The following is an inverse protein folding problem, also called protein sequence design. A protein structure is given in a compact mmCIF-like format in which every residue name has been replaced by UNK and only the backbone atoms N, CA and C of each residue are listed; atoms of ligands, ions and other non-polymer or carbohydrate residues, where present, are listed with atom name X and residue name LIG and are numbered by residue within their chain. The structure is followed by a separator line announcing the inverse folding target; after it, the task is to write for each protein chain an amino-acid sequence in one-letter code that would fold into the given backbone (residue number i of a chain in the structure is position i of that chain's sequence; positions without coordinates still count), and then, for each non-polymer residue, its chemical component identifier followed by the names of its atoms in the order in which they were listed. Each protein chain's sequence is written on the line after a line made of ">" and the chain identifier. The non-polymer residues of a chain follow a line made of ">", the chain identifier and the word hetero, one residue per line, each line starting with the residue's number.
data_IF_090652304860
#
_entry.id   IF_090652304860
#
_cell.length_a   1.000
_cell.length_b   1.000
_cell.length_c   1.000
_cell.angle_alpha   90.00
_cell.angle_beta   90.00
_cell.angle_gamma   90.00
#
_symmetry.space_group_name_H-M   'P 1'
#
loop_
_entity.id
_entity.type
_entity.pdbx_description
1 polymer ?
#
# COMPACT_ATOMS: atom_id res chain seq x y z
N UNK A 1 24.90 -10.88 -36.81
CA UNK A 1 25.96 -10.91 -35.68
C UNK A 1 24.82 -9.81 -34.73
N UNK A 2 25.31 -10.45 -33.38
CA UNK A 2 24.98 -9.40 -32.38
C UNK A 2 26.17 -9.12 -31.54
N UNK A 3 26.76 -7.99 -31.19
CA UNK A 3 28.39 -7.80 -30.44
C UNK A 3 27.70 -7.95 -29.37
N UNK A 4 28.52 -8.71 -28.11
CA UNK A 4 28.75 -8.59 -27.06
C UNK A 4 29.45 -7.64 -26.19
N UNK A 5 28.78 -6.82 -25.41
CA UNK A 5 30.05 -6.00 -24.49
C UNK A 5 30.29 -6.70 -23.41
N UNK A 6 31.90 -6.22 -23.11
CA UNK A 6 32.57 -6.62 -21.95
C UNK A 6 31.75 -6.40 -20.71
N UNK A 7 31.98 -7.83 -20.02
CA UNK A 7 31.79 -7.84 -18.42
C UNK A 7 32.70 -6.74 -17.64
N UNK A 8 32.67 -5.50 -16.76
CA UNK A 8 33.47 -4.55 -15.69
C UNK A 8 33.42 -5.70 -14.77
N UNK A 9 34.63 -6.68 -14.25
CA UNK A 9 34.98 -6.76 -13.19
C UNK A 9 34.07 -6.45 -11.79
N UNK A 10 33.06 -7.10 -10.79
CA UNK A 10 33.37 -6.42 -9.58
C UNK A 10 33.43 -7.34 -8.63
N UNK A 11 34.23 -6.97 -7.94
CA UNK A 11 34.82 -7.93 -6.87
C UNK A 11 34.22 -9.21 -6.25
N UNK A 12 34.67 -10.08 -5.84
CA UNK A 12 34.85 -11.32 -5.43
C UNK A 12 34.47 -11.31 -3.67
N UNK A 13 33.37 -11.13 -3.37
CA UNK A 13 32.38 -11.63 -2.32
C UNK A 13 32.03 -12.79 -2.15
N UNK A 14 32.55 -14.25 -2.00
CA UNK A 14 31.78 -15.32 -1.67
C UNK A 14 30.69 -15.21 -0.60
N UNK A 15 29.94 -15.66 -0.83
CA UNK A 15 28.07 -15.48 -0.58
C UNK A 15 28.02 -17.07 -0.68
N UNK A 16 28.99 -17.60 0.18
CA UNK A 16 28.57 -19.28 0.23
C UNK A 16 26.98 -18.79 1.07
N UNK A 17 26.25 -19.02 0.34
CA UNK A 17 24.42 -19.34 0.47
C UNK A 17 24.38 -20.44 0.16
N UNK A 18 23.90 -21.88 0.52
CA UNK A 18 23.62 -22.74 0.58
C UNK A 18 22.40 -22.36 -0.35
N UNK A 19 22.13 -23.19 -1.32
CA UNK A 19 20.79 -23.12 -2.44
C UNK A 19 19.80 -23.51 -1.85
N UNK A 20 18.98 -23.00 -1.02
CA UNK A 20 17.46 -23.13 -0.47
C UNK A 20 17.22 -24.42 -2.02
N UNK A 21 16.77 -25.19 -1.58
CA UNK A 21 15.42 -25.91 -2.57
C UNK A 21 13.88 -25.25 -2.53
N UNK A 22 13.63 -25.19 -3.56
CA UNK A 22 12.53 -24.85 -3.81
C UNK A 22 11.20 -25.33 -2.34
N UNK A 23 10.87 -24.77 -1.97
CA UNK A 23 9.29 -25.25 -0.93
C UNK A 23 8.03 -25.02 -1.23
N UNK A 24 7.43 -26.13 -1.51
CA UNK A 24 6.04 -25.41 -1.96
C UNK A 24 5.46 -24.65 -0.35
N UNK A 25 4.78 -23.70 -1.08
CA UNK A 25 3.80 -23.36 0.17
C UNK A 25 2.38 -23.83 0.75
N UNK A 26 2.87 -24.08 1.95
CA UNK A 26 1.63 -25.32 2.70
C UNK A 26 0.25 -24.25 3.16
N UNK A 27 -0.95 -23.45 2.24
CA UNK A 27 -1.94 -22.53 2.88
C UNK A 27 -2.30 -23.35 3.78
N UNK A 28 -3.22 -24.32 3.69
CA UNK A 28 -3.85 -25.16 4.22
C UNK A 28 -3.45 -24.97 6.00
N UNK A 29 -2.22 -25.40 6.08
CA UNK A 29 -1.58 -25.12 7.46
C UNK A 29 -1.38 -23.75 8.15
N UNK A 30 -1.94 -22.49 7.51
CA UNK A 30 -2.14 -21.42 7.96
C UNK A 30 -3.29 -21.59 9.05
N UNK A 31 -3.17 -21.08 10.56
CA UNK A 31 -4.05 -20.55 11.31
C UNK A 31 -5.28 -19.55 10.41
N UNK A 32 -4.92 -18.87 9.53
CA UNK A 32 -5.77 -18.06 9.01
C UNK A 32 -6.88 -18.49 7.95
N UNK A 33 -6.39 -19.69 7.16
CA UNK A 33 -6.86 -20.28 6.04
C UNK A 33 -7.89 -21.39 6.72
N UNK A 34 -7.70 -21.91 8.42
CA UNK A 34 -8.39 -23.04 8.77
C UNK A 34 -9.18 -22.38 9.59
N UNK A 35 -9.26 -20.86 9.99
CA UNK A 35 -10.14 -20.05 10.57
C UNK A 35 -11.12 -19.76 9.54
N UNK A 36 -10.84 -19.65 8.63
CA UNK A 36 -11.72 -19.26 6.60
C UNK A 36 -12.49 -20.58 6.98
N UNK A 37 -11.91 -21.66 6.33
CA UNK A 37 -12.49 -23.00 6.27
C UNK A 37 -13.40 -23.55 7.14
N UNK A 38 -13.32 -23.23 8.53
CA UNK A 38 -14.49 -23.67 9.58
C UNK A 38 -15.90 -22.88 9.97
N UNK A 39 -15.23 -21.36 9.37
CA UNK A 39 -16.19 -20.47 9.89
C UNK A 39 -16.59 -19.82 9.08
N UNK A 40 -16.69 -20.10 7.93
CA UNK A 40 -17.25 -18.64 6.81
C UNK A 40 -18.34 -19.19 6.61
N UNK A 41 -18.86 -20.60 6.26
CA UNK A 41 -20.00 -21.12 6.22
C UNK A 41 -21.12 -20.65 6.81
N UNK A 42 -20.46 -21.05 8.40
CA UNK A 42 -21.71 -20.44 9.22
C UNK A 42 -21.61 -18.85 9.55
N UNK A 43 -20.55 -18.03 9.41
CA UNK A 43 -20.74 -16.58 8.80
C UNK A 43 -22.16 -16.59 8.05
N UNK A 44 -21.87 -16.94 7.01
CA UNK A 44 -22.51 -16.39 5.73
C UNK A 44 -23.97 -17.11 6.19
N UNK A 45 -24.34 -17.98 6.83
CA UNK A 45 -25.45 -18.43 6.98
C UNK A 45 -26.35 -17.35 8.09
N UNK A 46 -25.90 -16.83 9.30
CA UNK A 46 -25.90 -16.09 10.21
C UNK A 46 -26.66 -14.54 9.52
N UNK A 47 -26.02 -14.24 8.20
CA UNK A 47 -26.03 -13.31 8.08
C UNK A 47 -27.65 -13.00 6.88
N UNK A 48 -27.92 -14.36 6.53
CA UNK A 48 -29.37 -14.64 6.36
C UNK A 48 -30.52 -13.99 7.04
N UNK A 49 -30.11 -14.53 8.24
CA UNK A 49 -30.97 -14.45 9.60
C UNK A 49 -31.43 -12.87 9.92
N UNK A 50 -30.75 -12.13 9.96
CA UNK A 50 -30.56 -10.83 10.33
C UNK A 50 -30.64 -9.76 9.57
N UNK A 51 -32.21 -9.14 9.67
CA UNK A 51 -33.25 -8.01 9.16
C UNK A 51 -32.09 -6.87 8.73
N UNK A 52 -30.77 -6.74 8.96
CA UNK A 52 -29.95 -5.44 9.25
C UNK A 52 -28.99 -5.55 7.87
N UNK A 53 -29.37 -5.14 6.47
CA UNK A 53 -29.20 -4.49 5.44
C UNK A 53 -27.81 -4.12 5.56
N UNK A 54 -27.11 -4.26 6.50
CA UNK A 54 -25.51 -3.55 6.52
C UNK A 54 -24.65 -4.89 7.04
N UNK A 55 -25.20 -5.53 6.75
CA UNK A 55 -24.04 -6.86 7.41
C UNK A 55 -24.05 -8.04 6.31
N UNK A 56 -24.91 -7.89 4.87
CA UNK A 56 -24.88 -9.12 3.94
C UNK A 56 -23.44 -9.12 3.26
N UNK A 57 -22.89 -10.30 3.27
CA UNK A 57 -21.72 -10.36 2.79
C UNK A 57 -21.86 -10.48 0.92
N UNK A 58 -21.42 -9.44 0.36
CA UNK A 58 -21.70 -9.73 -1.22
C UNK A 58 -20.83 -10.72 -1.95
N UNK A 59 -21.10 -10.74 -3.12
CA UNK A 59 -21.02 -11.61 -4.00
C UNK A 59 -19.53 -11.36 -4.37
N UNK A 60 -18.78 -10.19 -4.06
CA UNK A 60 -17.48 -9.78 -4.26
C UNK A 60 -16.83 -10.65 -3.10
N UNK A 61 -17.06 -10.39 -1.71
CA UNK A 61 -16.55 -11.03 -0.49
C UNK A 61 -16.56 -12.11 -0.75
N UNK A 62 -17.32 -12.95 -1.21
CA UNK A 62 -17.52 -14.21 -1.22
C UNK A 62 -16.94 -14.73 -2.42
N UNK A 63 -16.58 -14.14 -3.36
CA UNK A 63 -15.82 -14.61 -4.78
C UNK A 63 -14.33 -14.29 -4.57
N UNK A 64 -13.64 -13.30 -3.47
CA UNK A 64 -12.45 -13.27 -2.89
C UNK A 64 -11.89 -14.46 -1.86
N UNK A 65 -13.06 -14.84 -0.92
CA UNK A 65 -12.63 -15.46 -0.31
C UNK A 65 -12.87 -17.24 -0.86
N UNK A 66 -13.36 -17.43 -1.95
CA UNK A 66 -13.38 -18.72 -2.24
C UNK A 66 -12.07 -18.71 -3.28
N UNK A 67 -11.48 -17.90 -4.16
CA UNK A 67 -10.40 -18.16 -4.95
C UNK A 67 -9.01 -17.85 -3.39
N UNK A 68 -9.20 -17.42 -2.71
CA UNK A 68 -7.98 -17.44 -1.63
C UNK A 68 -8.01 -18.71 -1.02
N UNK A 69 -8.98 -19.45 -1.00
CA UNK A 69 -9.00 -21.24 -0.29
C UNK A 69 -8.84 -21.43 -1.48
N UNK A 70 -8.73 -21.52 -2.90
CA UNK A 70 -8.08 -22.61 -3.94
C UNK A 70 -6.73 -21.57 -4.19
N UNK A 71 -5.81 -20.71 -3.39
CA UNK A 71 -4.89 -20.09 -3.66
C UNK A 71 -3.61 -21.20 -2.86
N UNK A 72 -2.56 -21.25 -4.18
CA UNK A 72 -1.39 -22.45 -3.86
C UNK A 72 -1.54 -23.65 -3.43
N UNK A 73 -2.77 -23.96 -3.73
CA UNK A 73 -2.77 -25.71 -3.26
C UNK A 73 -3.16 -26.18 -5.00
N UNK A 74 -1.68 -27.45 -4.85
CA UNK A 74 -1.58 -28.02 -6.26
C UNK A 74 -3.05 -28.76 -6.78
N UNK A 75 -3.66 -29.29 -6.04
CA UNK A 75 -5.19 -29.90 -6.27
C UNK A 75 -6.05 -28.96 -7.12
N UNK A 76 -5.96 -27.51 -6.69
CA UNK A 76 -6.51 -26.48 -7.59
C UNK A 76 -5.78 -25.98 -8.78
N UNK A 77 -4.72 -26.55 -9.46
CA UNK A 77 -3.84 -26.36 -10.64
C UNK A 77 -2.43 -25.90 -10.47
N UNK A 78 -1.77 -26.08 -10.83
CA UNK A 78 -0.18 -25.91 -11.39
C UNK A 78 0.39 -25.49 -12.66
N UNK A 79 1.43 -25.12 -12.15
CA UNK A 79 2.66 -25.11 -13.51
C UNK A 79 3.54 -26.03 -13.54
N UNK A 80 4.03 -26.66 -14.08
CA UNK A 80 5.03 -27.33 -13.80
C UNK A 80 6.62 -26.44 -14.56
N UNK A 81 7.65 -26.42 -14.11
CA UNK A 81 8.49 -25.53 -14.18
C UNK A 81 9.64 -25.85 -14.41
N UNK A 82 10.60 -26.48 -15.37
CA UNK A 82 11.40 -27.29 -15.96
C UNK A 82 12.50 -26.65 -15.66
N UNK A 83 13.98 -27.29 -15.60
CA UNK A 83 15.10 -26.23 -15.80
C UNK A 83 16.24 -27.73 -17.22
N UNK A 84 16.65 -26.86 -17.58
CA UNK A 84 17.82 -27.13 -18.80
C UNK A 84 18.94 -28.23 -17.91
N UNK A 85 18.65 -28.16 -16.82
CA UNK A 85 19.74 -28.93 -15.75
C UNK A 85 19.04 -30.17 -15.20
N UNK A 86 17.69 -30.69 -15.86
CA UNK A 86 16.81 -31.73 -15.32
C UNK A 86 15.92 -31.30 -14.07
N UNK A 87 16.27 -30.72 -13.17
CA UNK A 87 15.11 -30.15 -12.07
C UNK A 87 13.96 -30.02 -12.71
N UNK A 88 13.07 -30.47 -11.89
CA UNK A 88 12.06 -29.75 -12.41
C UNK A 88 10.83 -29.44 -10.69
N UNK A 89 9.88 -28.64 -10.88
CA UNK A 89 8.93 -28.61 -9.89
C UNK A 89 7.71 -27.96 -10.24
N UNK A 90 6.96 -27.92 -9.06
CA UNK A 90 5.28 -27.71 -9.18
C UNK A 90 5.12 -26.66 -8.84
N UNK A 91 4.55 -24.99 -9.63
CA UNK A 91 4.32 -24.05 -8.87
C UNK A 91 2.79 -24.17 -8.93
N UNK A 92 2.35 -24.22 -7.48
CA UNK A 92 0.49 -24.39 -7.51
C UNK A 92 0.14 -22.55 -8.09
N UNK A 93 -0.85 -22.63 -8.53
CA UNK A 93 -1.62 -21.42 -9.01
C UNK A 93 -2.00 -20.52 -7.74
N UNK A 94 -1.58 -18.95 -8.24
CA UNK A 94 -1.72 -18.05 -7.19
C UNK A 94 -3.29 -17.28 -7.11
N UNK A 95 -3.98 -17.35 -6.34
CA UNK A 95 -5.19 -16.13 -6.62
C UNK A 95 -5.36 -14.44 -6.97
N UNK A 96 -4.00 -14.23 -7.00
CA UNK A 96 -3.97 -12.53 -7.58
C UNK A 96 -4.81 -11.59 -6.60
N UNK A 97 -5.62 -12.51 -5.67
CA UNK A 97 -6.69 -11.19 -4.93
C UNK A 97 -5.80 -10.19 -4.47
N UNK A 98 -6.68 -8.98 -4.48
CA UNK A 98 -6.11 -8.05 -3.97
C UNK A 98 -6.70 -7.27 -2.47
N UNK A 99 -7.34 -8.33 -1.51
CA UNK A 99 -8.04 -7.91 -0.44
C UNK A 99 -7.43 -9.18 0.70
N UNK A 100 -7.90 -10.64 0.70
CA UNK A 100 -7.62 -11.22 1.81
C UNK A 100 -6.85 -12.41 1.60
N UNK A 101 -6.29 -12.65 0.65
CA UNK A 101 -5.04 -13.36 0.35
C UNK A 101 -3.79 -13.16 0.64
N UNK A 102 -2.95 -13.36 2.37
CA UNK A 102 -1.79 -12.87 2.57
C UNK A 102 -0.69 -13.39 2.17
N UNK A 103 -0.29 -13.75 1.15
CA UNK A 103 0.68 -14.32 0.35
C UNK A 103 0.83 -13.54 -1.08
N UNK A 104 -0.63 -13.07 -1.84
CA UNK A 104 -0.32 -12.67 -3.31
C UNK A 104 -0.39 -10.80 -2.76
N UNK A 105 -1.15 -11.06 -1.53
CA UNK A 105 -0.78 -8.94 -0.71
C UNK A 105 0.45 -8.98 -0.70
N UNK A 106 1.00 -9.93 0.09
CA UNK A 106 2.72 -9.93 0.38
C UNK A 106 3.21 -9.58 -0.53
N UNK A 107 3.49 -10.47 -1.52
CA UNK A 107 4.04 -10.48 -3.16
C UNK A 107 3.64 -9.12 -3.76
N UNK A 108 2.71 -8.36 -3.82
CA UNK A 108 2.29 -7.50 -4.63
C UNK A 108 2.74 -6.28 -3.87
N UNK A 109 3.04 -5.97 -2.11
CA UNK A 109 3.24 -5.01 -1.08
C UNK A 109 4.82 -4.95 -1.68
N UNK A 110 5.37 -6.06 -1.81
CA UNK A 110 7.20 -6.00 -2.48
C UNK A 110 7.12 -5.65 -3.46
N UNK A 111 6.44 -5.70 -4.54
CA UNK A 111 6.54 -5.49 -6.38
C UNK A 111 5.93 -4.48 -6.01
N UNK A 112 5.16 -3.46 -5.79
CA UNK A 112 4.41 -2.22 -5.89
C UNK A 112 6.12 -1.60 -4.53
N UNK A 113 6.65 -1.96 -3.60
CA UNK A 113 7.97 -1.01 -3.22
C UNK A 113 8.97 -1.26 -4.26
N UNK A 114 9.27 -2.43 -4.30
CA UNK A 114 10.17 -2.22 -5.55
C UNK A 114 10.46 -1.03 -6.73
N UNK A 115 9.43 -1.53 -7.17
CA UNK A 115 8.54 -0.41 -8.71
C UNK A 115 8.76 1.22 -7.94
N UNK A 116 8.51 1.21 -6.65
CA UNK A 116 8.30 2.66 -6.34
C UNK A 116 9.81 3.06 -5.76
N UNK A 117 10.75 2.66 -5.11
CA UNK A 117 11.96 2.39 -5.01
C UNK A 117 12.83 2.47 -6.54
N UNK A 118 12.76 1.83 -7.13
CA UNK A 118 13.64 2.17 -7.90
C UNK A 118 13.59 3.10 -9.35
N UNK A 119 12.01 3.04 -9.70
CA UNK A 119 11.05 3.83 -11.00
C UNK A 119 10.38 4.73 -10.52
N UNK A 120 10.60 5.15 -9.50
CA UNK A 120 9.16 6.72 -9.23
C UNK A 120 10.12 7.52 -8.18
N UNK A 121 10.67 7.39 -6.81
CA UNK A 121 11.14 8.49 -6.47
C UNK A 121 12.77 8.12 -6.32
N UNK A 122 13.09 9.58 -6.84
CA UNK A 122 14.46 10.04 -7.32
C UNK A 122 15.38 9.83 -5.96
N UNK A 123 16.53 9.78 -5.99
CA UNK A 123 17.37 10.31 -4.70
C UNK A 123 17.38 11.61 -4.33
N UNK A 124 16.05 11.82 -3.64
CA UNK A 124 16.10 12.91 -2.69
C UNK A 124 15.36 12.92 -1.41
N UNK A 125 15.56 13.89 -0.04
CA UNK A 125 15.02 13.54 0.74
C UNK A 125 13.53 13.27 1.09
N UNK A 126 12.95 11.44 1.62
CA UNK A 126 11.20 11.89 1.65
C UNK A 126 10.86 11.74 2.94
N UNK A 127 9.42 12.40 3.20
CA UNK A 127 8.44 12.55 4.31
C UNK A 127 7.71 11.62 4.47
N UNK A 128 7.15 11.16 4.99
CA UNK A 128 5.98 11.07 5.62
C UNK A 128 4.81 11.42 6.30
N UNK A 129 3.54 11.56 6.03
CA UNK A 129 2.56 12.32 6.16
C UNK A 129 1.63 11.73 6.55
N UNK A 130 1.03 11.31 8.00
CA UNK A 130 -0.54 10.77 8.15
C UNK A 130 -1.64 11.05 8.39
N UNK A 131 -2.17 11.41 7.98
CA UNK A 131 -3.49 12.27 8.19
C UNK A 131 -4.59 11.61 8.78
N UNK A 132 -5.19 11.48 9.82
CA UNK A 132 -6.40 10.87 10.30
C UNK A 132 -7.16 11.68 10.52
N UNK A 133 -9.10 11.00 10.29
CA UNK A 133 -9.94 11.49 10.72
C UNK A 133 -10.70 11.11 12.41
N UNK A 134 -11.34 12.18 12.66
CA UNK A 134 -12.14 11.49 13.77
C UNK A 134 -13.28 10.25 13.57
N UNK A 135 -13.50 9.59 14.23
CA UNK A 135 -14.55 8.45 14.23
C UNK A 135 -15.56 8.43 13.26
N UNK A 136 -16.29 9.80 13.73
CA UNK A 136 -17.89 10.15 13.08
C UNK A 136 -17.40 10.28 12.06
N UNK A 137 -16.46 10.63 10.85
CA UNK A 137 -16.52 10.99 9.65
C UNK A 137 -16.21 9.83 8.78
N UNK A 138 -15.51 9.19 9.49
CA UNK A 138 -14.61 7.71 8.51
C UNK A 138 -15.45 7.02 7.35
N UNK A 139 -16.97 7.03 8.22
CA UNK A 139 -17.67 6.41 7.65
C UNK A 139 -18.26 6.68 6.17
N UNK A 140 -18.35 8.07 5.51
CA UNK A 140 -18.37 8.66 4.86
C UNK A 140 -17.31 8.57 4.16
N UNK A 141 -16.08 8.77 4.17
CA UNK A 141 -14.74 8.59 3.89
C UNK A 141 -14.60 7.26 3.29
N UNK A 142 -15.45 6.11 3.70
CA UNK A 142 -15.24 4.64 3.57
C UNK A 142 -16.32 4.29 2.30
N UNK A 143 -17.55 5.17 2.02
CA UNK A 143 -18.26 4.55 1.16
C UNK A 143 -18.50 5.65 0.18
N UNK A 144 -18.18 7.24 0.14
CA UNK A 144 -18.23 7.69 -1.05
C UNK A 144 -16.52 8.02 -1.21
N UNK A 145 -16.01 7.39 -2.26
CA UNK A 145 -14.73 7.32 -3.12
C UNK A 145 -14.55 9.02 -3.97
N UNK A 146 -15.67 9.84 -3.96
CA UNK A 146 -15.64 11.56 -4.55
C UNK A 146 -15.57 11.93 -3.34
N UNK A 147 -15.92 11.73 -2.60
CA UNK A 147 -15.77 12.65 -1.20
C UNK A 147 -14.41 12.63 -0.41
N UNK A 148 -13.81 11.00 -0.30
CA UNK A 148 -12.72 10.54 -0.33
C UNK A 148 -11.75 11.12 -0.80
N UNK A 149 -11.51 11.68 -2.32
CA UNK A 149 -10.32 11.78 -2.78
C UNK A 149 -10.85 13.69 -3.38
N UNK A 150 -11.70 14.54 -2.74
CA UNK A 150 -11.88 15.52 -2.50
C UNK A 150 -10.60 16.11 -1.48
N UNK A 151 -11.22 15.04 -0.36
CA UNK A 151 -10.25 15.26 1.14
C UNK A 151 -8.89 15.25 0.92
N UNK A 152 -8.88 14.43 0.02
CA UNK A 152 -7.20 13.85 -0.35
C UNK A 152 -6.40 15.56 -1.03
N UNK A 153 -7.64 15.76 -1.94
CA UNK A 153 -7.43 16.98 -2.67
C UNK A 153 -6.87 18.19 -1.75
N UNK A 154 -7.61 18.48 -1.10
CA UNK A 154 -7.53 19.40 0.28
C UNK A 154 -6.27 19.27 0.75
N UNK A 155 -6.09 17.99 1.29
CA UNK A 155 -5.11 18.08 1.87
C UNK A 155 -3.66 18.11 1.13
N UNK A 156 -3.44 17.52 0.10
CA UNK A 156 -2.06 17.78 -0.91
C UNK A 156 -2.13 18.90 -0.94
N UNK A 157 -3.02 19.76 -1.49
CA UNK A 157 -3.40 21.60 -1.70
C UNK A 157 -2.43 22.02 -0.38
N UNK A 158 -2.95 21.72 0.64
CA UNK A 158 -2.37 22.48 1.77
C UNK A 158 -0.74 22.36 1.79
N UNK A 159 -0.69 21.15 2.11
CA UNK A 159 1.09 21.03 1.76
C UNK A 159 1.98 21.34 0.76
N UNK A 160 1.21 21.46 -0.80
CA UNK A 160 1.64 22.36 -1.57
C UNK A 160 2.06 23.47 -1.37
N UNK A 161 1.05 24.29 -0.90
CA UNK A 161 1.12 25.65 0.02
C UNK A 161 2.22 25.98 0.97
N UNK A 162 1.62 24.78 1.82
CA UNK A 162 3.03 25.03 2.84
C UNK A 162 4.59 25.28 2.58
N UNK A 163 4.53 23.93 1.83
CA UNK A 163 5.72 23.67 1.38
C UNK A 163 6.23 24.85 0.15
N UNK A 164 5.31 25.62 -0.36
CA UNK A 164 6.21 27.03 -1.10
C UNK A 164 6.03 28.34 -0.33
N UNK A 165 5.59 28.11 1.01
CA UNK A 165 5.70 29.24 1.87
C UNK A 165 7.09 29.07 2.42
N UNK A 166 6.67 27.68 2.99
CA UNK A 166 8.46 27.37 3.57
C UNK A 166 9.68 27.73 2.92
N UNK A 167 9.54 27.44 1.62
CA UNK A 167 10.90 27.35 0.65
C UNK A 167 10.87 28.86 -0.10
N UNK A 168 9.97 29.74 0.27
CA UNK A 168 9.57 30.89 -0.39
C UNK A 168 9.62 30.75 -2.30
N UNK A 169 9.09 29.97 -3.05
CA UNK A 169 9.28 30.01 -4.25
C UNK A 169 7.50 30.20 -4.54
N UNK A 170 6.93 30.03 -6.36
CA UNK A 170 6.03 30.48 -6.74
C UNK A 170 5.10 29.32 -6.81
N UNK A 171 4.27 29.45 -7.67
CA UNK A 171 3.14 28.16 -8.00
C UNK A 171 3.88 27.45 -8.77
N UNK A 172 4.31 27.58 -9.38
CA UNK A 172 4.91 26.78 -10.89
C UNK A 172 5.52 26.01 -10.18
N UNK A 173 5.85 25.79 -8.91
CA UNK A 173 6.52 24.69 -8.51
C UNK A 173 5.84 23.46 -8.34
N UNK A 174 6.26 22.44 -7.87
CA UNK A 174 5.08 21.28 -7.99
C UNK A 174 5.89 20.22 -6.59
N UNK A 175 5.10 19.39 -5.70
CA UNK A 175 5.27 18.48 -5.09
C UNK A 175 5.34 17.23 -5.53
N UNK A 176 5.80 16.27 -5.15
CA UNK A 176 5.35 14.55 -6.05
C UNK A 176 5.50 13.80 -4.53
N UNK A 177 4.55 12.89 -4.86
CA UNK A 177 4.68 11.73 -3.89
C UNK A 177 3.34 10.64 -4.18
N UNK A 178 3.43 9.72 -3.26
CA UNK A 178 2.59 8.22 -3.32
C UNK A 178 1.41 8.48 -2.36
N UNK A 179 0.19 8.31 -2.57
CA UNK A 179 -0.72 8.42 -1.07
C UNK A 179 -1.58 6.75 -1.43
N UNK A 180 -1.21 6.06 -0.04
CA UNK A 180 -1.57 4.82 0.12
C UNK A 180 -2.82 5.48 1.50
N UNK A 181 -3.57 4.89 0.65
CA UNK A 181 -5.27 4.89 1.49
C UNK A 181 -5.52 3.41 2.77
N UNK A 182 -5.10 3.56 4.06
CA UNK A 182 -5.35 2.37 4.99
C UNK A 182 -6.71 2.68 5.38
N UNK A 183 -7.66 1.36 5.75
CA UNK A 183 -9.17 1.68 5.78
C UNK A 183 -9.30 0.86 7.23
N UNK A 184 -8.69 0.38 8.36
CA UNK A 184 -8.22 -0.59 8.90
C UNK A 184 -7.44 0.24 10.11
N UNK A 185 -7.49 0.02 11.13
CA UNK A 185 -6.16 0.01 12.44
C UNK A 185 -5.69 -1.49 13.07
N UNK A 186 -4.86 -1.35 14.00
CA UNK A 186 -4.20 -2.75 14.44
C UNK A 186 -5.03 -3.97 14.37
N UNK A 187 -6.09 -3.48 14.68
CA UNK A 187 -7.15 -4.35 15.17
C UNK A 187 -8.17 -4.79 14.41
N UNK A 188 -7.85 -4.47 12.80
CA UNK A 188 -8.71 -4.52 12.08
C UNK A 188 -10.53 -3.68 12.24
N UNK A 189 -9.80 -2.99 13.07
CA UNK A 189 -10.83 -1.65 13.80
C UNK A 189 -10.94 -0.55 12.27
N UNK A 190 -12.43 -0.58 11.58
CA UNK A 190 -12.54 0.83 10.51
C UNK A 190 -11.67 2.08 10.93
N UNK A 191 -10.52 2.23 10.71
CA UNK A 191 -9.73 3.22 10.69
C UNK A 191 -9.71 3.90 9.12
N UNK A 192 -10.26 4.72 8.86
CA UNK A 192 -10.19 5.49 7.53
C UNK A 192 -8.67 6.34 7.62
N UNK A 193 -7.52 6.68 7.01
CA UNK A 193 -6.42 7.19 7.03
C UNK A 193 -5.62 6.95 6.09
N UNK A 194 -4.59 8.58 5.60
CA UNK A 194 -3.78 8.28 4.83
C UNK A 194 -2.51 8.35 5.15
N UNK A 195 -1.50 7.62 4.49
CA UNK A 195 -0.01 7.56 4.88
C UNK A 195 0.38 8.36 3.34
N UNK A 196 0.71 9.46 2.86
CA UNK A 196 1.05 10.00 2.22
C UNK A 196 2.58 10.49 2.20
N UNK A 197 3.34 9.77 1.43
CA UNK A 197 4.87 10.10 0.43
C UNK A 197 5.16 10.58 -0.31
N UNK A 198 5.69 12.34 0.41
CA UNK A 198 6.11 12.99 -0.46
C UNK A 198 7.82 13.32 -0.07
N UNK A 199 8.49 13.55 -1.59
CA UNK A 199 10.09 14.19 -1.87
C UNK A 199 9.60 15.32 -0.81
N UNK A 200 10.43 15.23 0.26
CA UNK A 200 11.01 16.43 1.38
C UNK A 200 11.33 17.47 0.61
N UNK A 201 10.64 18.47 -0.26
CA UNK A 201 10.66 19.61 -0.92
C UNK A 201 9.68 19.50 -2.18
N UNK A 202 10.25 20.47 -2.84
CA UNK A 202 9.69 21.22 -3.95
C UNK A 202 10.57 21.25 -5.86
N UNK A 203 10.17 20.41 -6.63
CA UNK A 203 10.48 20.81 -7.62
C UNK A 203 10.06 21.95 -8.45
N UNK A 204 10.91 22.40 -8.75
CA UNK A 204 11.24 23.92 -9.76
C UNK A 204 11.49 23.59 -10.96
N UNK A 205 10.38 23.95 -12.38
CA UNK A 205 11.44 24.32 -13.63
C UNK A 205 12.28 25.30 -13.57
N UNK A 206 13.22 24.75 -14.27
CA UNK A 206 14.44 25.98 -14.80
C UNK A 206 13.75 26.78 -16.27
N UNK A 207 14.88 27.70 -16.94
CA UNK A 207 14.25 28.26 -17.95
C UNK A 207 13.93 27.40 -19.28
N UNK A 208 14.67 26.69 -18.93
CA UNK A 208 14.73 25.23 -20.05
C UNK A 208 13.71 24.17 -20.02
N UNK A 209 13.15 24.32 -18.92
CA UNK A 209 11.90 23.11 -18.89
C UNK A 209 12.86 21.88 -18.00
N UNK A 210 14.17 21.83 -17.53
CA UNK A 210 14.62 21.42 -16.61
C UNK A 210 13.99 20.84 -14.98
N UNK A 211 13.41 20.24 -14.03
CA UNK A 211 13.07 20.08 -13.18
C UNK A 211 14.77 19.98 -11.88
N UNK A 212 14.86 20.84 -11.23
CA UNK A 212 15.42 21.05 -10.01
C UNK A 212 14.89 21.02 -8.50
N UNK A 213 15.34 20.44 -7.55
CA UNK A 213 14.92 19.72 -6.44
C UNK A 213 15.43 20.31 -5.34
N UNK A 214 14.48 21.79 -4.65
CA UNK A 214 14.28 22.35 -3.44
C UNK A 214 14.15 21.66 -2.37
N UNK A 215 15.34 20.89 -1.33
CA UNK A 215 14.90 20.26 -0.12
C UNK A 215 14.45 21.26 0.72
N UNK A 216 13.08 20.60 2.00
CA UNK A 216 12.86 21.69 3.11
C UNK A 216 13.97 20.94 4.08
N UNK A 217 14.45 21.91 4.79
CA UNK A 217 15.44 21.88 5.93
C UNK A 217 14.94 22.04 7.27
N UNK A 218 13.94 22.49 7.33
CA UNK A 218 13.19 22.84 8.44
C UNK A 218 11.82 22.94 8.92
N UNK A 219 11.17 22.05 9.11
CA UNK A 219 9.97 21.94 8.94
C UNK A 219 9.14 21.99 10.59
N UNK A 220 8.84 23.09 11.19
CA UNK A 220 8.33 23.44 12.37
C UNK A 220 7.17 22.51 12.44
N UNK A 221 7.19 22.39 13.83
CA UNK A 221 5.51 21.70 14.50
C UNK A 221 4.63 22.44 14.38
N UNK A 222 4.68 24.33 14.34
CA UNK A 222 3.53 24.96 14.12
C UNK A 222 3.11 25.25 12.90
N UNK A 223 3.92 24.92 11.57
CA UNK A 223 3.81 24.69 10.24
C UNK A 223 2.98 22.90 9.80
N UNK A 224 3.14 21.73 10.56
CA UNK A 224 2.17 20.92 10.66
C UNK A 224 1.16 21.08 11.27
N UNK A 225 0.66 22.09 12.55
CA UNK A 225 -0.32 22.59 13.33
C UNK A 225 -1.05 23.40 12.26
N UNK A 226 -0.77 24.17 11.56
CA UNK A 226 -1.52 25.17 10.97
C UNK A 226 -2.15 24.36 9.95
N UNK A 227 -1.45 23.83 8.89
CA UNK A 227 -1.66 22.61 7.91
C UNK A 227 -3.05 22.11 8.23
N UNK A 228 -2.77 21.22 9.84
CA UNK A 228 -4.17 20.11 10.26
C UNK A 228 -5.14 20.97 10.01
N UNK A 229 -5.16 22.65 10.96
CA UNK A 229 -6.52 23.50 11.26
C UNK A 229 -6.19 23.78 10.04
N UNK A 230 -6.24 24.20 8.87
CA UNK A 230 -6.84 24.49 7.42
C UNK A 230 -7.30 23.31 6.84
N UNK A 231 -6.56 21.79 6.65
CA UNK A 231 -7.56 20.85 6.47
C UNK A 231 -8.74 20.45 7.31
N UNK A 232 -8.68 20.58 8.26
CA UNK A 232 -9.79 20.35 9.27
C UNK A 232 -11.06 21.43 8.73
N UNK A 233 -10.37 22.38 9.02
CA UNK A 233 -11.77 23.43 8.30
C UNK A 233 -12.26 23.10 7.06
N UNK A 234 -11.37 22.97 5.97
CA UNK A 234 -12.05 22.70 4.62
C UNK A 234 -12.70 22.11 4.58
N UNK A 235 -12.41 20.57 4.90
CA UNK A 235 -12.98 18.96 5.34
C UNK A 235 -14.50 19.20 5.83
N UNK A 236 -14.77 20.02 7.29
CA UNK A 236 -15.75 20.33 8.10
C UNK A 236 -16.82 21.12 6.89
N UNK A 237 -16.31 21.92 6.00
CA UNK A 237 -16.83 23.32 5.03
C UNK A 237 -17.59 21.85 3.98
N UNK A 238 -16.61 21.11 3.41
CA UNK A 238 -16.84 20.24 2.43
C UNK A 238 -17.64 18.94 3.06
N UNK A 239 -17.69 18.41 3.83
CA UNK A 239 -18.65 17.72 4.60
C UNK A 239 -20.23 18.40 4.70
N UNK A 240 -20.26 19.34 5.21
CA UNK A 240 -21.96 20.33 5.01
C UNK A 240 -22.30 20.30 3.54
N UNK A 241 -21.28 20.99 3.04
CA UNK A 241 -21.78 21.55 1.30
C UNK A 241 -22.01 20.04 0.91
N UNK A 242 -21.68 18.97 1.03
CA UNK A 242 -22.46 17.87 0.33
C UNK A 242 -23.83 17.05 1.56
N UNK A 243 -23.74 17.27 2.27
CA UNK A 243 -25.06 16.90 3.18
C UNK A 243 -24.89 16.16 3.78
N UNK A 244 -23.37 15.61 4.52
CA UNK A 244 -23.26 14.74 5.42
C UNK A 244 -22.98 15.04 6.46
N UNK A 245 -23.26 16.50 6.90
CA UNK A 245 -23.16 17.17 8.33
C UNK A 245 -23.78 18.34 8.29
N UNK A 246 -24.63 18.31 9.00
CA UNK A 246 -25.53 19.54 9.33
C UNK A 246 -24.17 20.94 9.94
N UNK A 247 -24.42 22.20 9.65
CA UNK A 247 -23.57 22.94 10.03
C UNK A 247 -23.42 23.21 11.44
N UNK A 248 -24.30 23.16 12.24
CA UNK A 248 -24.40 22.93 13.74
C UNK A 248 -23.29 21.89 14.02
N UNK A 249 -23.58 20.68 13.23
CA UNK A 249 -22.68 20.03 13.86
C UNK A 249 -21.46 19.83 13.39
N UNK A 250 -21.00 20.59 12.41
CA UNK A 250 -19.99 20.69 11.68
C UNK A 250 -19.06 21.62 13.05
N UNK A 251 -20.07 22.74 13.15
CA UNK A 251 -19.21 23.76 14.23
C UNK A 251 -18.87 23.39 15.71
N UNK A 252 -19.98 22.72 16.45
CA UNK A 252 -19.71 21.38 17.12
C UNK A 252 -18.38 20.86 17.11
N UNK A 253 -18.23 20.29 16.06
CA UNK A 253 -17.11 19.12 15.95
C UNK A 253 -15.93 20.05 15.78
N UNK A 254 -15.98 20.96 15.50
CA UNK A 254 -14.48 22.31 15.23
C UNK A 254 -13.87 23.12 16.66
N UNK A 255 -15.18 22.57 17.96
CA UNK A 255 -14.90 23.33 19.36
C UNK A 255 -14.11 21.89 20.24
N UNK A 256 -14.06 20.70 19.36
CA UNK A 256 -13.74 19.78 19.96
C UNK A 256 -12.64 19.73 20.77
N UNK A 257 -11.60 19.49 21.93
CA UNK A 257 -10.70 19.38 22.14
C UNK A 257 -9.70 18.38 21.39
N UNK A 258 -8.00 18.07 21.09
CA UNK A 258 -7.44 17.67 20.52
C UNK A 258 -7.77 16.79 18.85
N UNK A 259 -7.75 19.02 18.49
CA UNK A 259 -8.21 18.80 17.04
C UNK A 259 -9.56 18.39 16.42
N UNK A 260 -10.59 18.06 17.56
CA UNK A 260 -11.28 17.64 17.01
C UNK A 260 -11.95 15.80 16.90
N UNK A 261 -10.52 15.33 16.90
CA UNK A 261 -10.09 13.82 16.87
C UNK A 261 -9.53 13.78 15.06
N UNK A 262 -8.81 14.70 14.64
CA UNK A 262 -8.04 14.91 13.21
C UNK A 262 -6.56 14.81 14.04
N UNK A 263 -5.79 14.08 13.10
CA UNK A 263 -4.48 14.19 13.36
C UNK A 263 -3.80 14.32 12.55
N UNK A 264 -2.20 14.78 12.46
CA UNK A 264 -1.39 15.04 11.43
C UNK A 264 0.15 14.86 11.92
N UNK A 265 0.58 13.61 11.42
CA UNK A 265 1.90 13.35 12.10
C UNK A 265 2.90 13.31 10.41
N UNK A 266 4.54 13.87 10.41
CA UNK A 266 5.01 13.85 9.56
C UNK A 266 6.55 14.06 10.07
N UNK A 267 6.68 13.12 11.37
CA UNK A 267 7.85 12.95 12.26
C UNK A 267 8.98 12.36 11.42
N UNK A 268 8.14 11.23 10.46
CA UNK A 268 9.21 9.79 9.41
C UNK A 268 9.67 10.38 8.46
N UNK A 269 11.15 10.86 8.28
CA UNK A 269 11.87 11.47 7.16
C UNK A 269 13.21 10.49 7.36
N UNK A 270 13.29 10.21 5.45
CA UNK A 270 14.09 9.23 5.04
C UNK A 270 15.14 10.02 3.92
N UNK A 271 16.48 10.15 4.43
CA UNK A 271 17.32 11.06 3.91
C UNK A 271 17.72 10.04 2.69
N UNK A 272 17.95 11.34 1.80
CA UNK A 272 18.38 11.09 -0.08
C UNK A 272 18.98 9.34 -0.40
N UNK A 273 20.20 9.28 0.64
CA UNK A 273 20.78 8.38 0.48
C UNK A 273 20.27 6.92 1.40
N UNK A 274 19.21 7.15 2.28
CA UNK A 274 18.72 5.85 2.98
C UNK A 274 18.21 5.30 2.16
N UNK A 275 18.24 4.53 0.93
CA UNK A 275 17.32 3.68 0.32
C UNK A 275 17.21 2.24 0.93
N UNK A 276 17.30 2.16 1.84
CA UNK A 276 16.74 1.03 2.66
C UNK A 276 16.15 1.41 3.57
N UNK A 277 15.86 2.59 4.25
CA UNK A 277 15.21 3.44 4.74
C UNK A 277 13.69 3.57 4.12
N UNK A 278 14.05 3.58 2.74
CA UNK A 278 12.62 4.17 2.34
C UNK A 278 12.02 2.44 1.79
N UNK A 279 12.49 2.11 1.71
CA UNK A 279 11.97 0.10 1.01
C UNK A 279 11.06 -0.02 2.72
N UNK A 280 11.83 0.04 3.42
CA UNK A 280 11.39 -0.18 4.95
C UNK A 280 9.64 0.86 5.09
N UNK A 281 10.20 1.99 4.80
CA UNK A 281 8.12 3.51 5.26
C UNK A 281 7.42 2.47 4.33
N UNK A 282 8.21 2.40 2.92
CA UNK A 282 7.09 2.55 1.49
C UNK A 282 6.75 0.78 1.84
N UNK A 283 7.11 -0.52 2.18
CA UNK A 283 6.60 -1.68 2.08
C UNK A 283 5.68 -1.53 3.40
N UNK A 284 6.34 -0.28 4.51
CA UNK A 284 5.09 -0.37 5.45
C UNK A 284 4.11 0.39 5.46
N UNK A 285 3.45 1.36 4.16
CA UNK A 285 2.42 1.85 3.82
C UNK A 285 2.11 1.22 2.94
N UNK A 286 2.71 0.09 1.89
CA UNK A 286 2.10 -0.68 0.85
C UNK A 286 1.01 -1.77 1.60
N UNK A 287 1.27 -1.61 3.60
CA UNK A 287 1.01 -3.21 3.69
C UNK A 287 -0.56 -3.66 4.05
N UNK A 288 -0.51 -4.79 3.40
CA UNK A 288 -2.33 -4.97 3.38
C UNK A 288 -3.00 -5.26 4.71
N UNK A 289 -4.40 -5.39 5.35
CA UNK A 289 -4.97 -6.06 6.62
C UNK A 289 -4.31 -7.15 7.18
N UNK A 290 -4.08 -8.33 6.20
CA UNK A 290 -3.82 -9.56 6.10
C UNK A 290 -2.26 -9.82 5.28
N UNK A 291 -1.11 -9.33 6.22
CA UNK A 291 0.38 -9.56 5.31
C UNK A 291 0.94 -10.46 6.66
N UNK A 292 1.90 -11.43 6.05
CA UNK A 292 2.51 -12.20 6.56
C UNK A 292 3.62 -11.02 7.37
N UNK A 293 3.73 -11.11 8.56
CA UNK A 293 5.02 -10.78 8.57
C UNK A 293 6.51 -10.74 7.83
N UNK A 294 6.96 -10.14 7.32
CA UNK A 294 8.31 -10.24 5.98
C UNK A 294 8.81 -10.90 7.09
N UNK A 295 9.19 -12.31 6.40
CA UNK A 295 10.15 -12.98 6.41
C UNK A 295 11.36 -12.32 5.55
N UNK A 296 12.79 -11.83 6.16
CA UNK A 296 14.02 -11.44 5.55
C UNK A 296 13.83 -11.78 4.07
N UNK A 297 13.56 -10.94 3.09
CA UNK A 297 13.59 -11.02 1.39
C UNK A 297 14.26 -11.85 1.51
N UNK A 298 14.02 -13.41 1.40
CA UNK A 298 14.91 -13.89 -0.15
C UNK A 298 14.89 -13.44 -0.90
N UNK A 299 15.32 -13.17 -2.06
CA UNK A 299 15.61 -12.62 -2.85
C UNK A 299 14.98 -13.40 -4.29
N UNK A 300 14.54 -12.86 -5.20
CA UNK A 300 13.82 -14.25 -5.95
C UNK A 300 14.60 -14.77 -6.29
N UNK A 301 14.59 -16.05 -6.67
CA UNK A 301 15.59 -17.37 -7.07
C UNK A 301 15.58 -17.02 -8.28
N UNK A 302 16.85 -15.96 -8.47
CA UNK A 302 17.54 -16.32 -9.81
C UNK A 302 18.22 -18.12 -9.92
N UNK A 303 17.88 -19.02 -10.22
CA UNK A 303 18.59 -19.83 -10.21
C UNK A 303 19.35 -19.19 -11.53
N UNK A 304 21.03 -20.08 -11.64
CA UNK A 304 21.86 -19.64 -12.39
C UNK A 304 21.38 -20.33 -14.02
N UNK A 305 20.28 -21.11 -13.79
CA UNK A 305 20.17 -21.95 -15.18
C UNK A 305 18.99 -20.58 -16.05
N UNK A 306 19.00 -20.90 -17.21
CA UNK A 306 17.50 -19.90 -18.34
C UNK A 306 16.81 -21.16 -17.96
N UNK A 307 15.90 -20.31 -17.51
CA UNK A 307 14.80 -21.71 -17.11
C UNK A 307 13.19 -21.23 -18.29
N UNK A 308 13.56 -22.40 -19.15
CA UNK A 308 12.30 -22.24 -19.62
C UNK A 308 11.07 -22.78 -19.27
N UNK A 309 9.72 -21.76 -18.98
CA UNK A 309 8.63 -22.05 -18.32
C UNK A 309 7.44 -23.09 -19.40
N UNK A 310 7.12 -23.99 -19.23
CA UNK A 310 6.39 -24.95 -19.73
C UNK A 310 5.28 -24.63 -19.14
N UNK A 311 4.02 -24.02 -19.87
CA UNK A 311 2.88 -24.69 -19.04
C UNK A 311 1.98 -25.30 -19.49
N UNK A 312 1.95 -26.44 -18.60
CA UNK A 312 0.70 -27.03 -18.97
C UNK A 312 -0.73 -26.62 -18.29
N UNK A 313 -1.45 -26.40 -18.86
CA UNK A 313 -2.88 -26.09 -18.39
C UNK A 313 -3.31 -27.45 -18.39
N UNK A 314 -3.42 -28.26 -17.20
CA UNK A 314 -4.80 -29.33 -16.46
C UNK A 314 -5.99 -28.97 -16.70
N UNK A 315 -7.04 -29.14 -17.58
CA UNK A 315 -8.05 -29.05 -17.37
C UNK A 315 -9.24 -29.13 -16.14
N UNK A 316 -9.09 -28.66 -15.62
CA UNK A 316 -10.41 -28.36 -14.08
C UNK A 316 -11.53 -29.01 -14.09
N UNK A 317 -11.70 -30.04 -14.42
CA UNK A 317 -12.86 -30.54 -13.79
C UNK A 317 -13.28 -30.20 -12.95
N UNK A 318 -14.24 -29.42 -12.44
CA UNK A 318 -15.09 -28.76 -11.53
C UNK A 318 -16.59 -29.58 -11.11
N UNK A 319 -16.15 -30.52 -10.16
CA UNK A 319 -17.45 -31.86 -9.55
C UNK A 319 -18.22 -31.21 -8.77
#
# INVERSE_FOLDING_TARGET
>A
MCKIHEKTDIGNTQFTSKAKTYQRRKPENTVFYQVIQENFSTYRSLQGETDQSYNIVTSHVENEIDKFMLCGILACGFARAMCECGEDFLIAFSCKGKSICPSCNTRRMHETTANLVGNVFPKVPVRQWVLSFPKRIRCYLRIDSKLASKVLRIFIRQLELAYREILNVDDQSKIGGVNFIHRFGSFLNSNYHHHLVLMDGIFLPDQDGKLTFKSIQNLTESAVSDILSIVRKKTMKLLVKNDYLEQFEADDMLTWKNNGGFSLDAKVKIEANNRQGLVKLLSYCARPPFAKLPRPAHAPYLHPCRHQIVYIELPVQIF
#
